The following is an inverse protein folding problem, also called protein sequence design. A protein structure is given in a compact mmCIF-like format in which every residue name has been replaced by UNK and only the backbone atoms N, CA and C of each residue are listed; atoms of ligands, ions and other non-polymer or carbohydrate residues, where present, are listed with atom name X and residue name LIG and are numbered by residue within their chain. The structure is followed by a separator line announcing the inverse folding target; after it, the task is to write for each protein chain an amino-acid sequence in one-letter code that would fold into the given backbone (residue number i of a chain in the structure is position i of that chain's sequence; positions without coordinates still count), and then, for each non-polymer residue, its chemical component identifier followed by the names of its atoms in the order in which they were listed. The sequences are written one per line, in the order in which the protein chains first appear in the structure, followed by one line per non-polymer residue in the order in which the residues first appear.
data_IF_654557034898
#
_entry.id   IF_654557034898
#
_cell.length_a   1.000
_cell.length_b   1.000
_cell.length_c   1.000
_cell.angle_alpha   90.00
_cell.angle_beta   90.00
_cell.angle_gamma   90.00
#
_symmetry.space_group_name_H-M   'P 1'
#
loop_
_entity.id
_entity.type
_entity.pdbx_description
1 polymer ?
#
# COMPACT_ATOMS: atom_id res chain seq x y z
N UNK A 1 -11.01 13.12 -3.77
CA UNK A 1 -9.56 12.51 -3.95
C UNK A 1 -9.56 11.54 -2.40
N UNK A 2 -9.32 10.99 -2.23
CA UNK A 2 -9.05 10.68 -0.80
C UNK A 2 -7.72 9.61 -1.40
N UNK A 3 -6.45 9.95 -1.50
CA UNK A 3 -4.91 9.09 -1.07
C UNK A 3 -4.76 8.29 -0.64
N UNK A 4 -4.93 7.33 -0.59
CA UNK A 4 -5.16 5.91 0.22
C UNK A 4 -3.45 5.42 0.49
N UNK A 5 -3.10 5.95 1.09
CA UNK A 5 -1.40 6.11 1.49
C UNK A 5 -0.89 5.51 3.35
N UNK A 6 -0.72 4.56 3.23
CA UNK A 6 0.05 4.40 4.82
C UNK A 6 -1.41 5.14 6.07
N UNK A 7 -2.30 4.33 5.34
CA UNK A 7 -3.91 4.97 5.99
C UNK A 7 -3.53 6.65 6.08
N UNK A 8 -3.49 7.45 5.45
CA UNK A 8 -3.73 9.00 4.97
C UNK A 8 -5.12 8.42 4.34
N UNK A 9 -6.16 9.60 4.99
CA UNK A 9 -7.16 9.87 3.70
C UNK A 9 -8.40 8.82 3.82
N UNK A 10 -8.03 7.86 4.48
CA UNK A 10 -9.06 6.71 4.66
C UNK A 10 -10.60 6.86 4.75
N UNK A 11 -10.89 6.41 3.54
CA UNK A 11 -12.47 6.91 3.40
C UNK A 11 -12.84 5.42 2.63
N UNK A 12 -13.51 4.12 2.91
CA UNK A 12 -14.61 3.47 2.45
C UNK A 12 -13.59 3.16 1.39
N UNK A 13 -12.22 2.29 1.47
CA UNK A 13 -11.34 1.80 0.88
C UNK A 13 -11.99 0.53 -0.35
N UNK A 14 -12.75 -0.41 0.37
CA UNK A 14 -13.81 -1.47 -0.73
C UNK A 14 -14.92 -1.21 -1.86
N UNK A 15 -15.57 0.28 -1.14
CA UNK A 15 -16.34 0.73 -1.76
C UNK A 15 -15.45 1.20 -2.92
N UNK A 16 -15.05 2.03 -2.60
CA UNK A 16 -14.28 3.28 -3.99
C UNK A 16 -12.92 2.13 -4.92
N UNK A 17 -12.49 1.00 -4.19
CA UNK A 17 -11.76 0.38 -5.02
C UNK A 17 -12.92 -0.29 -6.10
N UNK A 18 -13.93 -1.15 -5.63
CA UNK A 18 -14.65 -1.76 -6.35
C UNK A 18 -15.10 -0.56 -7.62
N UNK A 19 -15.63 0.57 -7.07
CA UNK A 19 -15.96 1.64 -7.98
C UNK A 19 -15.24 2.11 -9.91
N UNK A 20 -13.64 2.01 -9.15
CA UNK A 20 -12.24 2.23 -9.90
C UNK A 20 -12.65 0.88 -10.68
N UNK A 21 -12.40 -0.44 -10.28
CA UNK A 21 -12.52 -1.46 -10.95
C UNK A 21 -13.68 -2.04 -12.20
N UNK A 22 -14.55 -0.95 -12.33
CA UNK A 22 -16.32 -1.00 -12.60
C UNK A 22 -15.64 -0.07 -13.74
N UNK A 23 -15.07 1.10 -13.17
CA UNK A 23 -14.76 1.92 -14.37
C UNK A 23 -13.82 1.82 -15.56
N UNK A 24 -13.03 1.18 -15.10
CA UNK A 24 -11.44 0.28 -15.74
C UNK A 24 -11.09 -1.17 -15.22
N UNK A 25 -11.85 -1.97 -15.98
CA UNK A 25 -12.13 -4.16 -15.45
C UNK A 25 -10.48 -3.90 -15.57
N UNK A 26 -9.53 -3.21 -16.99
CA UNK A 26 -8.41 -3.73 -17.18
C UNK A 26 -7.55 -3.24 -16.56
N UNK A 27 -7.60 -2.41 -15.52
CA UNK A 27 -6.58 -2.13 -14.62
C UNK A 27 -5.85 -2.85 -13.18
N UNK A 28 -5.58 -3.00 -12.64
CA UNK A 28 -5.45 -2.93 -11.70
C UNK A 28 -5.55 -2.03 -10.42
N UNK A 29 -5.81 -2.92 -9.37
CA UNK A 29 -6.48 -1.95 -8.14
C UNK A 29 -5.79 -2.00 -6.82
N UNK A 30 -5.35 -1.08 -6.24
CA UNK A 30 -4.64 -1.24 -5.08
C UNK A 30 -5.34 -0.42 -4.21
N UNK A 31 -6.16 -1.34 -3.46
CA UNK A 31 -7.17 -0.19 -2.51
C UNK A 31 -6.22 0.64 -1.17
N UNK A 32 -5.02 0.50 -0.99
CA UNK A 32 -4.39 0.90 0.12
C UNK A 32 -2.94 0.63 0.30
N UNK A 33 -1.82 1.18 -0.27
CA UNK A 33 -0.66 1.31 -0.44
C UNK A 33 -0.44 1.77 1.52
N UNK A 34 0.38 0.16 1.48
CA UNK A 34 1.02 0.25 2.83
C UNK A 34 0.32 -0.34 3.48
N UNK A 35 -0.44 -1.30 3.53
CA UNK A 35 -1.80 -1.57 4.25
C UNK A 35 -1.13 -2.33 6.27
N UNK A 36 0.62 -2.32 5.83
CA UNK A 36 0.82 -3.01 7.03
C UNK A 36 1.71 -2.04 8.34
N UNK A 37 0.97 -0.28 7.87
CA UNK A 37 1.79 0.35 8.92
C UNK A 37 0.41 1.14 9.03
N UNK A 38 0.55 1.91 10.57
CA UNK A 38 0.26 3.63 10.37
C UNK A 38 -1.14 3.50 10.79
N UNK A 39 -1.90 2.61 11.15
CA UNK A 39 -3.39 2.61 11.49
C UNK A 39 -3.74 1.97 10.13
N UNK A 40 -3.56 1.57 8.80
CA UNK A 40 -4.50 1.40 7.79
C UNK A 40 -4.97 0.31 7.60
N UNK A 41 -5.77 0.54 7.03
CA UNK A 41 -7.09 -0.57 7.00
C UNK A 41 -7.53 -0.90 5.72
N UNK A 42 -7.21 -2.81 5.40
CA UNK A 42 -7.41 -3.00 4.32
C UNK A 42 -9.09 -3.02 3.95
N UNK A 43 -10.02 -2.83 2.82
CA UNK A 43 -10.87 -2.99 2.12
C UNK A 43 -11.01 -4.31 2.12
N UNK A 44 -9.91 -5.40 2.06
CA UNK A 44 -10.79 -6.50 1.55
C UNK A 44 -10.30 -6.91 -0.01
N UNK A 45 -10.36 -6.46 -0.59
CA UNK A 45 -10.49 -6.20 -1.70
C UNK A 45 -9.15 -5.67 -2.78
N UNK A 46 -9.39 -5.54 -4.07
CA UNK A 46 -8.50 -5.00 -4.97
C UNK A 46 -7.32 -6.01 -5.41
N UNK A 47 -6.55 -5.79 -6.32
CA UNK A 47 -5.37 -7.09 -6.80
C UNK A 47 -4.27 -7.08 -6.08
N UNK A 48 -3.98 -6.04 -4.91
CA UNK A 48 -2.57 -6.28 -4.44
C UNK A 48 -2.19 -6.29 -2.66
N UNK A 49 -1.78 -6.64 -2.67
CA UNK A 49 -1.48 -6.38 -0.70
C UNK A 49 -0.17 -5.68 -1.06
N UNK A 50 -0.37 -4.55 -1.01
CA UNK A 50 1.01 -3.30 -1.00
C UNK A 50 1.11 -2.89 0.56
N UNK A 51 2.87 -3.59 1.02
CA UNK A 51 3.74 -3.01 2.00
C UNK A 51 4.47 -2.03 2.02
N UNK A 52 4.45 -1.10 3.21
CA UNK A 52 5.27 -0.62 3.23
C UNK A 52 6.54 -0.45 4.29
N UNK A 53 7.79 -1.18 3.57
CA UNK A 53 8.94 -1.82 4.78
C UNK A 53 9.86 -1.03 4.71
N UNK A 54 10.64 0.20 5.86
CA UNK A 54 11.31 0.77 6.26
C UNK A 54 11.70 0.29 7.43
N UNK A 55 12.92 0.22 8.10
CA UNK A 55 14.13 -0.54 6.87
C UNK A 55 14.12 -1.70 7.14
N UNK A 56 14.60 -2.63 6.18
CA UNK A 56 14.16 -3.74 5.59
C UNK A 56 15.33 -4.93 6.69
N UNK A 57 15.01 -6.37 6.29
CA UNK A 57 14.63 -6.82 5.56
C UNK A 57 12.63 -7.28 5.73
N UNK A 58 11.93 -6.88 5.05
CA UNK A 58 10.26 -7.62 5.05
C UNK A 58 10.21 -8.46 3.76
N UNK A 59 9.36 -8.99 3.97
CA UNK A 59 8.20 -9.60 3.14
C UNK A 59 6.90 -9.84 3.25
N UNK A 60 6.44 -9.33 1.86
CA UNK A 60 4.76 -9.42 1.79
C UNK A 60 4.42 -10.81 1.21
N UNK A 61 3.44 -11.52 1.84
CA UNK A 61 3.01 -12.29 1.58
C UNK A 61 1.91 -12.39 0.16
N UNK A 62 1.65 -12.89 -1.13
CA UNK A 62 0.58 -13.08 -1.80
C UNK A 62 -0.57 -13.61 -0.83
N UNK A 63 -1.72 -13.46 -1.35
CA UNK A 63 -3.16 -13.97 -1.05
C UNK A 63 -2.90 -15.15 -2.70
N UNK A 64 -4.26 -16.11 -2.69
CA UNK A 64 -4.81 -16.62 -3.56
C UNK A 64 -5.66 -15.99 -4.75
N UNK A 65 -5.75 -14.55 -4.28
CA UNK A 65 -6.70 -13.42 -5.10
C UNK A 65 -5.81 -11.87 -4.82
N UNK A 66 -4.93 -11.97 -4.10
CA UNK A 66 -3.83 -10.91 -4.33
C UNK A 66 -2.40 -10.76 -4.71
N UNK A 67 -1.50 -10.08 -5.24
CA UNK A 67 -0.44 -10.36 -5.36
C UNK A 67 0.39 -9.28 -4.39
N UNK A 68 1.58 -9.72 -3.87
CA UNK A 68 2.16 -9.23 -3.32
C UNK A 68 3.43 -8.19 -3.29
N UNK A 69 2.98 -7.37 -3.35
CA UNK A 69 4.02 -5.72 -3.41
C UNK A 69 4.88 -5.22 -2.05
N UNK A 70 5.92 -4.63 -2.33
CA UNK A 70 6.34 -3.69 -1.34
C UNK A 70 6.79 -2.38 -2.45
N UNK A 71 5.79 -1.61 -1.47
CA UNK A 71 5.41 -0.46 -2.60
C UNK A 71 6.54 0.35 -2.32
N UNK A 72 7.01 0.48 -1.26
CA UNK A 72 7.66 0.87 -0.36
C UNK A 72 8.63 0.69 0.48
N UNK A 73 9.97 0.88 0.10
CA UNK A 73 10.97 0.33 0.80
C UNK A 73 12.59 1.44 0.85
N UNK A 74 13.30 0.88 1.22
CA UNK A 74 14.84 1.22 2.03
C UNK A 74 14.76 2.46 2.85
N UNK A 75 15.67 3.87 2.68
CA UNK A 75 15.60 5.29 3.34
C UNK A 75 16.91 4.84 4.12
N UNK A 76 17.76 4.51 3.12
CA UNK A 76 19.30 5.07 3.20
C UNK A 76 19.79 6.07 3.25
N UNK A 77 20.03 6.81 4.47
CA UNK A 77 20.72 8.14 4.58
C UNK A 77 22.19 8.47 4.21
N UNK A 78 22.61 9.38 3.88
CA UNK A 78 24.25 9.57 3.57
C UNK A 78 24.55 9.99 5.18
N UNK A 79 25.02 9.60 5.59
CA UNK A 79 25.53 10.49 7.52
C UNK A 79 26.47 11.42 6.50
N UNK A 80 26.59 12.72 7.45
CA UNK A 80 27.43 13.59 7.16
C UNK A 80 27.57 14.04 8.76
N UNK A 81 28.76 13.92 8.98
CA UNK A 81 29.40 14.51 10.31
C UNK A 81 29.01 15.81 10.47
N UNK A 82 27.72 16.02 11.93
CA UNK A 82 27.49 17.43 12.50
C UNK A 82 26.55 18.03 11.53
N UNK A 83 25.68 17.50 10.56
CA UNK A 83 24.47 17.27 10.06
C UNK A 83 23.63 16.18 9.92
N UNK A 84 23.39 15.72 11.35
CA UNK A 84 22.74 14.67 11.93
C UNK A 84 21.13 15.75 11.99
#
# INVERSE_FOLDING_TARGET
MSNQNEGWCQYDQARIANEVKAYDPSRLVDNMSGINCCGAVDGGNGDLLDHHVYVGPGTTVPSPTRAAVPGEFDGLGYKVPGHE
#
